data_IF_837785200089
#
_entry.id   IF_837785200089
#
_cell.length_a   1.000
_cell.length_b   1.000
_cell.length_c   1.000
_cell.angle_alpha   90.00
_cell.angle_beta   90.00
_cell.angle_gamma   90.00
#
_symmetry.space_group_name_H-M   'P 1'
#
loop_
_entity.id
_entity.type
_entity.pdbx_description
1 polymer ?
#
# COMPACT_ATOMS: atom_id res chain seq x y z
N UNK A 1 -8.74 1.70 23.47
CA UNK A 1 -8.74 0.74 23.20
C UNK A 1 -7.36 0.16 23.52
N UNK A 2 -6.75 -1.09 23.98
CA UNK A 2 -5.61 -1.74 24.41
C UNK A 2 -4.31 -1.41 23.51
N UNK A 3 -3.60 -1.30 23.72
CA UNK A 3 -2.16 -1.71 22.75
C UNK A 3 -2.04 -2.83 22.06
N UNK A 4 -2.07 -3.87 22.19
CA UNK A 4 -2.25 -4.96 21.11
C UNK A 4 -3.95 -4.64 20.13
N UNK A 5 -4.39 -4.10 20.74
CA UNK A 5 -5.77 -3.87 19.77
C UNK A 5 -5.58 -2.99 18.63
N UNK A 6 -4.72 -1.50 18.55
CA UNK A 6 -4.60 -0.65 18.05
C UNK A 6 -3.51 -1.28 17.31
N UNK A 7 -2.61 -2.43 17.44
CA UNK A 7 -1.88 -3.04 16.33
C UNK A 7 -2.65 -3.90 15.78
N UNK A 8 -3.18 -4.81 16.17
CA UNK A 8 -4.30 -5.57 15.16
C UNK A 8 -5.04 -4.84 13.70
N UNK A 9 -5.38 -3.48 14.55
CA UNK A 9 -6.14 -3.21 13.48
C UNK A 9 -5.06 -2.51 12.61
N UNK A 10 -4.21 -2.00 12.93
CA UNK A 10 -2.91 -1.68 11.85
C UNK A 10 -2.41 -2.86 10.63
N UNK A 11 -2.73 -3.87 11.64
CA UNK A 11 -1.91 -5.36 10.73
C UNK A 11 -3.24 -5.37 10.01
N UNK A 12 -4.44 -5.58 10.08
CA UNK A 12 -5.33 -5.88 9.46
C UNK A 12 -5.73 -4.94 8.21
N UNK A 13 -5.36 -3.70 8.62
CA UNK A 13 -5.76 -2.63 7.54
C UNK A 13 -4.96 -2.69 6.58
N UNK A 14 -3.17 -3.25 7.21
CA UNK A 14 -2.33 -3.85 6.08
C UNK A 14 -2.64 -4.53 5.03
N UNK A 15 -3.39 -5.75 5.75
CA UNK A 15 -3.32 -6.82 5.09
C UNK A 15 -4.71 -6.42 3.58
N UNK A 16 -5.69 -5.94 4.21
CA UNK A 16 -6.59 -5.30 3.53
C UNK A 16 -6.35 -4.38 2.33
N UNK A 17 -5.00 -3.46 2.68
CA UNK A 17 -4.52 -2.66 1.43
C UNK A 17 -3.28 -2.97 0.15
N UNK A 18 -3.29 -3.87 1.16
CA UNK A 18 -2.15 -5.08 0.35
C UNK A 18 -2.79 -5.71 -0.77
N UNK A 19 -4.22 -6.41 -0.46
CA UNK A 19 -4.48 -7.33 -1.31
C UNK A 19 -5.48 -6.37 -2.27
N UNK A 20 -5.69 -5.20 -2.10
CA UNK A 20 -7.20 -3.95 -2.38
C UNK A 20 -5.78 -3.72 -3.45
N UNK A 21 -4.48 -3.11 -3.14
CA UNK A 21 -3.30 -2.60 -4.08
C UNK A 21 -2.72 -3.96 -4.95
N UNK A 22 -2.50 -5.31 -4.54
CA UNK A 22 -2.13 -6.00 -5.71
C UNK A 22 -2.95 -6.45 -6.68
N UNK A 23 -4.61 -6.69 -6.36
CA UNK A 23 -5.50 -6.72 -6.78
C UNK A 23 -5.47 -5.59 -8.25
N UNK A 24 -5.44 -4.32 -8.50
CA UNK A 24 -5.59 -2.86 -8.32
C UNK A 24 -4.56 -2.54 -9.03
N UNK A 25 -3.77 -2.61 -8.92
CA UNK A 25 -2.36 -1.69 -9.13
C UNK A 25 -2.16 -1.42 -10.75
N UNK A 26 -2.75 -2.88 -11.09
CA UNK A 26 -2.43 -2.06 -12.85
C UNK A 26 -3.73 -2.29 -14.05
N UNK A 27 -4.83 -2.32 -13.08
CA UNK A 27 -6.08 -1.63 -13.81
C UNK A 27 -5.70 -0.07 -14.75
N UNK A 28 -6.48 -0.49 -15.55
CA UNK A 28 -6.75 0.83 -16.54
C UNK A 28 -5.10 0.90 -17.48
N UNK A 29 -4.42 -0.11 -17.09
CA UNK A 29 -3.04 0.04 -18.80
C UNK A 29 -3.91 -0.63 -19.55
N UNK A 30 -4.88 -1.54 -20.19
CA UNK A 30 -5.09 -1.74 -21.09
C UNK A 30 -5.98 -0.48 -21.98
N UNK A 31 -6.44 0.64 -21.33
CA UNK A 31 -7.14 1.74 -21.84
C UNK A 31 -5.88 2.75 -21.36
N UNK A 32 -4.94 3.03 -21.43
CA UNK A 32 -3.85 3.99 -21.28
C UNK A 32 -4.31 4.94 -20.37
N UNK A 33 -4.70 4.38 -19.55
CA UNK A 33 -4.49 5.37 -17.83
C UNK A 33 -4.76 4.42 -16.52
N UNK A 34 -3.76 4.59 -16.00
CA UNK A 34 -2.66 2.95 -15.01
C UNK A 34 -3.49 4.24 -14.22
N UNK A 35 -5.14 4.07 -13.75
CA UNK A 35 -5.81 4.79 -12.88
C UNK A 35 -5.61 3.56 -11.16
N UNK A 36 -5.52 2.47 -11.70
CA UNK A 36 -5.40 1.12 -10.54
C UNK A 36 -4.22 1.89 -9.84
N UNK A 37 -2.93 2.03 -10.20
CA UNK A 37 -1.69 2.39 -9.57
C UNK A 37 -1.98 3.45 -8.40
N UNK A 38 -2.64 4.39 -9.25
CA UNK A 38 -2.69 5.81 -8.43
C UNK A 38 -3.58 5.76 -7.12
N UNK A 39 -4.56 5.07 -7.93
CA UNK A 39 -5.58 4.70 -6.51
C UNK A 39 -5.26 3.68 -5.62
N UNK A 40 -4.20 2.78 -5.58
CA UNK A 40 -3.30 1.89 -4.55
C UNK A 40 -2.56 2.37 -3.73
N UNK A 41 -1.98 3.86 -4.66
CA UNK A 41 -1.06 4.53 -3.46
C UNK A 41 -1.39 5.34 -2.65
N UNK A 42 -2.68 6.14 -3.08
CA UNK A 42 -3.70 6.52 -2.07
C UNK A 42 -4.46 5.97 -1.09
N UNK A 43 -4.72 4.63 -1.49
CA UNK A 43 -5.50 4.33 -0.28
C UNK A 43 -4.31 3.80 0.48
N UNK A 44 -3.24 3.46 0.12
CA UNK A 44 -1.88 2.09 1.02
C UNK A 44 -1.52 3.87 1.80
N UNK A 45 -1.58 5.04 1.07
CA UNK A 45 -1.34 6.18 2.20
C UNK A 45 -1.77 6.69 3.28
N UNK A 46 -3.28 6.89 2.55
CA UNK A 46 -4.96 7.19 4.13
C UNK A 46 -4.65 5.69 5.45
N UNK A 47 -4.31 4.35 4.29
CA UNK A 47 -4.05 3.33 5.43
C UNK A 47 -2.90 3.43 6.64
N UNK A 48 -1.58 3.62 5.77
CA UNK A 48 -0.27 3.96 6.63
C UNK A 48 -0.43 4.87 7.27
N UNK A 49 -1.12 6.51 7.25
CA UNK A 49 -1.19 7.60 7.88
C UNK A 49 -1.92 7.17 8.95
N UNK A 50 -3.13 6.48 9.02
CA UNK A 50 -3.84 5.59 10.01
C UNK A 50 -2.89 4.79 11.15
N UNK A 51 -2.69 3.93 10.55
CA UNK A 51 -1.50 3.48 11.40
C UNK A 51 -0.80 4.32 11.69
N UNK A 52 -0.06 5.59 11.63
CA UNK A 52 1.19 5.91 12.11
C UNK A 52 0.17 6.53 13.23
N UNK A 53 -0.86 7.50 13.09
CA UNK A 53 -1.48 8.06 13.72
C UNK A 53 -1.49 7.34 15.10
N UNK A 54 -2.32 5.82 14.83
CA UNK A 54 -3.04 4.83 15.68
C UNK A 54 -1.63 4.42 16.64
N UNK A 55 -0.39 4.21 16.29
CA UNK A 55 0.26 3.19 17.21
C UNK A 55 1.71 3.68 16.93
N UNK A 56 2.04 5.08 15.95
CA UNK A 56 3.40 5.18 15.83
C UNK A 56 3.88 4.25 14.74
N UNK A 57 5.50 4.52 15.13
CA UNK A 57 6.14 3.66 14.08
C UNK A 57 6.03 2.00 14.01
N UNK A 58 5.39 1.97 15.20
CA UNK A 58 5.31 0.29 15.53
C UNK A 58 4.04 -0.30 15.05
N UNK A 59 3.06 0.86 14.65
CA UNK A 59 1.83 0.97 13.66
C UNK A 59 1.99 0.67 12.47
N UNK A 60 3.07 1.24 12.02
CA UNK A 60 3.75 1.46 10.50
C UNK A 60 4.43 -0.18 9.76
N UNK A 61 5.57 -0.33 10.83
CA UNK A 61 6.09 -1.70 11.06
C UNK A 61 5.05 -2.84 10.96
N UNK A 62 3.76 -3.22 11.74
CA UNK A 62 2.63 -4.21 11.08
C UNK A 62 1.97 -4.26 10.32
N UNK A 63 1.48 -2.84 10.06
CA UNK A 63 1.22 -2.73 9.07
C UNK A 63 1.80 -3.09 7.72
N UNK A 64 3.43 -2.36 7.21
CA UNK A 64 4.09 -2.98 6.03
C UNK A 64 4.42 -4.62 6.00
N UNK A 65 4.59 -4.92 7.27
CA UNK A 65 4.40 -6.68 7.44
C UNK A 65 3.01 -7.16 6.62
N UNK A 66 1.93 -6.77 7.35
CA UNK A 66 1.06 -7.77 6.85
C UNK A 66 0.39 -6.96 5.08
N UNK A 67 0.47 -5.71 4.88
CA UNK A 67 0.42 -5.66 3.81
C UNK A 67 1.80 -6.11 2.48
N UNK A 68 2.94 -5.86 2.47
CA UNK A 68 3.71 -6.83 2.17
C UNK A 68 3.26 -8.58 1.74
N UNK A 69 3.13 -9.08 3.06
CA UNK A 69 3.11 -10.67 3.11
C UNK A 69 1.85 -11.15 2.42
N UNK A 70 0.54 -10.30 2.04
CA UNK A 70 -0.90 -10.25 1.66
C UNK A 70 -0.25 -10.54 -0.23
N UNK A 71 0.46 -9.09 -0.13
CA UNK A 71 0.96 -8.55 -1.26
C UNK A 71 1.44 -9.86 -2.49
N UNK A 72 2.20 -10.13 -1.57
CA UNK A 72 3.16 -11.34 -1.74
C UNK A 72 2.44 -12.74 -2.13
N UNK A 73 1.25 -13.05 -1.03
CA UNK A 73 0.38 -14.02 -1.36
C UNK A 73 -0.17 -14.47 -2.50
N UNK A 74 -0.64 -13.05 -3.27
CA UNK A 74 -1.70 -13.01 -4.17
C UNK A 74 -0.90 -12.87 -4.99
N UNK A 75 0.18 -12.30 -5.26
CA UNK A 75 1.59 -12.75 -6.76
C UNK A 75 1.72 -14.66 -6.82
N UNK A 76 1.96 -15.23 -5.70
CA UNK A 76 2.15 -16.63 -5.42
C UNK A 76 0.91 -17.55 -5.60
N UNK A 77 0.05 -16.67 -5.53
CA UNK A 77 -1.74 -17.61 -6.25
C UNK A 77 -2.47 -17.25 -7.60
N UNK A 78 -1.49 -16.34 -8.08
CA UNK A 78 -2.04 -15.97 -9.16
C UNK A 78 -1.26 -17.01 -10.56
N UNK A 79 -2.90 -17.25 -11.43
CA UNK A 79 -2.92 -18.10 -12.57
C UNK A 79 -1.69 -17.21 -13.79
N UNK A 80 -1.39 -15.65 -13.40
CA UNK A 80 -0.55 -15.20 -14.34
C UNK A 80 0.53 -14.72 -13.70
N UNK A 81 1.45 -14.83 -14.78
CA UNK A 81 3.30 -14.98 -14.79
C UNK A 81 3.37 -13.96 -13.67
N UNK A 82 4.28 -14.16 -12.84
CA UNK A 82 4.98 -13.30 -11.34
C UNK A 82 6.02 -12.65 -12.28
N UNK A 83 6.56 -12.45 -13.26
CA UNK A 83 7.38 -12.19 -13.95
C UNK A 83 6.11 -10.84 -14.97
N UNK A 84 5.57 -11.26 -15.36
CA UNK A 84 4.37 -9.81 -15.61
C UNK A 84 3.54 -8.97 -14.72
N UNK A 85 3.18 -9.75 -13.44
CA UNK A 85 2.63 -9.25 -12.46
C UNK A 85 3.60 -8.29 -11.99
N UNK A 86 4.89 -8.54 -11.63
CA UNK A 86 6.43 -7.40 -11.14
C UNK A 86 6.66 -6.83 -12.42
N UNK A 87 7.63 -7.58 -13.23
CA UNK A 87 8.17 -6.08 -13.78
C UNK A 87 7.52 -6.22 -15.38
N UNK A 88 6.44 -6.62 -15.41
CA UNK A 88 5.47 -6.00 -16.43
C UNK A 88 5.66 -6.51 -18.07
N UNK A 89 5.80 -5.84 -18.76
CA UNK A 89 6.21 -6.12 -20.30
C UNK A 89 6.54 -5.15 -20.83
N UNK A 90 7.20 -5.12 -22.39
CA UNK A 90 7.65 -4.05 -22.81
C UNK A 90 6.38 -3.66 -24.47
N UNK A 91 6.14 -2.84 -24.45
CA UNK A 91 4.76 -2.63 -25.66
C UNK A 91 5.22 -0.86 -25.90
N UNK A 92 5.37 -0.63 -27.05
CA UNK A 92 5.40 0.90 -27.97
C UNK A 92 3.81 1.30 -27.56
N UNK A 93 3.12 0.75 -27.30
CA UNK A 93 1.62 1.44 -27.31
C UNK A 93 1.40 1.72 -25.80
N UNK A 94 2.21 1.87 -24.58
CA UNK A 94 2.03 2.07 -23.08
C UNK A 94 3.59 3.18 -22.95
N UNK A 95 3.28 4.04 -21.54
CA UNK A 95 4.39 4.29 -21.22
C UNK A 95 4.74 3.67 -20.00
N UNK A 96 6.02 4.38 -20.18
CA UNK A 96 6.83 3.03 -18.75
C UNK A 96 6.17 3.35 -17.48
N UNK A 97 5.17 4.39 -17.05
CA UNK A 97 4.52 4.13 -15.75
C UNK A 97 3.52 2.89 -16.25
N UNK A 98 2.86 2.29 -17.09
CA UNK A 98 1.95 1.40 -17.17
C UNK A 98 2.79 0.30 -17.23
N UNK A 99 4.06 0.20 -18.09
CA UNK A 99 4.68 -0.88 -18.28
C UNK A 99 5.51 -1.43 -17.26
N UNK A 100 5.55 -1.06 -16.09
CA UNK A 100 6.21 -1.37 -15.06
C UNK A 100 5.41 -1.35 -13.38
N UNK A 101 4.41 -0.78 -13.90
CA UNK A 101 3.44 -0.85 -12.67
C UNK A 101 3.41 -1.57 -11.67
N UNK A 102 3.82 -2.63 -11.88
CA UNK A 102 4.05 -3.87 -10.66
C UNK A 102 4.92 -3.65 -10.06
N UNK A 103 6.33 -3.39 -10.25
CA UNK A 103 7.42 -2.79 -10.02
C UNK A 103 7.47 -1.75 -8.87
N UNK A 104 6.72 -0.73 -9.86
CA UNK A 104 6.26 0.70 -9.23
C UNK A 104 5.39 0.64 -7.73
N UNK A 105 4.67 -0.18 -7.68
CA UNK A 105 3.13 -1.22 -6.79
C UNK A 105 4.69 -1.41 -5.85
N UNK A 106 5.45 -2.47 -5.90
CA UNK A 106 6.01 -3.14 -5.04
C UNK A 106 7.42 -2.06 -4.24
N UNK A 107 8.01 -1.67 -5.13
CA UNK A 107 9.41 -1.13 -4.38
C UNK A 107 8.26 0.61 -3.89
N UNK A 108 6.95 1.40 -4.44
CA UNK A 108 6.45 2.21 -4.06
C UNK A 108 5.53 2.16 -2.87
N UNK A 109 5.15 0.92 -1.97
CA UNK A 109 4.51 -0.23 -1.45
C UNK A 109 5.38 0.08 -0.25
N UNK A 110 6.89 -0.07 -0.55
CA UNK A 110 7.76 0.22 1.07
C UNK A 110 7.95 1.48 1.18
N UNK A 111 8.50 2.09 0.17
CA UNK A 111 9.06 3.25 0.00
C UNK A 111 7.72 4.61 0.69
N UNK A 112 6.63 4.39 0.34
CA UNK A 112 5.48 5.18 0.94
C UNK A 112 5.36 5.11 2.52
N UNK A 113 5.38 3.88 2.85
CA UNK A 113 5.68 3.68 4.09
C UNK A 113 6.49 4.40 4.81
N UNK A 114 7.83 3.66 4.48
CA UNK A 114 9.06 4.68 4.94
C UNK A 114 8.93 6.23 4.69
N UNK A 115 8.22 5.79 3.92
CA UNK A 115 8.42 8.20 3.76
C UNK A 115 7.19 8.50 5.06
N UNK A 116 6.53 7.69 5.56
CA UNK A 116 5.36 8.33 6.76
C UNK A 116 6.21 7.97 8.10
N UNK A 117 7.65 7.40 7.70
CA UNK A 117 7.88 7.51 9.21
C UNK A 117 8.92 8.70 9.36
N UNK A 118 9.04 9.44 8.05
CA UNK A 118 10.18 10.46 8.17
C UNK A 118 8.98 11.39 8.32
N UNK A 119 8.05 11.70 8.11
CA UNK A 119 7.53 12.58 8.07
C UNK A 119 7.28 13.45 9.98
N UNK A 120 6.90 14.48 9.94
CA UNK A 120 6.99 15.35 10.93
C UNK A 120 5.54 14.35 12.13
N UNK A 121 5.72 14.22 13.41
CA UNK A 121 5.06 13.43 13.81
C UNK A 121 3.46 13.99 14.33
N UNK A 122 3.62 15.76 14.21
CA UNK A 122 2.47 16.64 14.30
C UNK A 122 1.40 16.10 13.32
N UNK A 123 1.97 15.50 12.25
CA UNK A 123 1.09 15.78 11.01
C UNK A 123 0.67 14.22 11.22
N UNK A 124 0.28 13.47 12.06
CA UNK A 124 -0.23 12.14 12.39
C UNK A 124 -0.99 12.44 13.91
N UNK A 125 -1.44 13.47 14.51
CA UNK A 125 -2.04 13.60 15.60
C UNK A 125 -3.63 13.95 15.35
N UNK A 126 -4.12 13.26 16.14
CA UNK A 126 -5.89 13.10 15.83
C UNK A 126 -6.68 13.82 17.39
N UNK A 127 -6.70 15.17 17.19
CA UNK A 127 -6.92 15.78 18.48
C UNK A 127 -8.41 14.85 19.05
N UNK A 128 -8.09 15.01 20.89
CA UNK A 128 -9.54 13.67 21.19
C UNK A 128 -10.63 15.09 20.92
N UNK A 129 -11.69 15.06 20.59
CA UNK A 129 -13.01 16.02 20.56
C UNK A 129 -13.75 15.98 22.11
N UNK A 130 -13.25 14.76 22.82
CA UNK A 130 -13.76 14.81 24.41
C UNK A 130 -13.60 16.21 25.34
N UNK A 131 -12.88 17.57 25.37
CA UNK A 131 -12.64 18.45 25.61
C UNK A 131 -13.32 19.88 25.35
N UNK A 132 -14.42 19.62 24.44
CA UNK A 132 -15.24 20.96 24.16
C UNK A 132 -16.98 20.55 24.85
#
# INVERSE_FOLDING_TARGET
MPSWGRILVSAASGAIVGFVGAATHRMGVQWSIPYGLVLSFLLLGISTWSARARSGSVGVGFHLIASGAVTMLILQTSTQSRAMLIFGYVSDSYTLLMQKAGIIWMLGMVALQVFMLVLPQRWFDVSDRRNH
#
